data_IF_140601384093
#
_entry.id   IF_140601384093
#
_cell.length_a   1.000
_cell.length_b   1.000
_cell.length_c   1.000
_cell.angle_alpha   90.00
_cell.angle_beta   90.00
_cell.angle_gamma   90.00
#
_symmetry.space_group_name_H-M   'P 1'
#
loop_
_entity.id
_entity.type
_entity.pdbx_description
1 polymer ?
#
# COMPACT_ATOMS: atom_id res chain seq x y z
N UNK A 1 -35.94 -49.91 -45.37
CA UNK A 1 -35.46 -50.85 -44.72
C UNK A 1 -34.25 -51.07 -44.26
N UNK A 2 -33.58 -51.29 -43.06
CA UNK A 2 -32.39 -51.03 -42.58
C UNK A 2 -31.45 -51.73 -43.25
N UNK A 3 -29.67 -51.44 -42.87
CA UNK A 3 -29.53 -51.96 -41.53
C UNK A 3 -27.85 -51.26 -41.18
N UNK A 4 -28.04 -51.04 -40.18
CA UNK A 4 -26.33 -50.93 -38.93
C UNK A 4 -25.42 -51.95 -39.82
N UNK A 5 -24.20 -50.81 -39.92
CA UNK A 5 -23.16 -51.91 -38.67
C UNK A 5 -21.85 -50.92 -38.53
N UNK A 6 -21.43 -50.94 -37.34
CA UNK A 6 -20.52 -49.74 -36.69
C UNK A 6 -18.77 -50.54 -37.23
N UNK A 7 -18.08 -49.65 -37.48
CA UNK A 7 -16.77 -50.06 -37.43
C UNK A 7 -16.24 -48.44 -36.86
N UNK A 8 -16.18 -49.01 -35.47
CA UNK A 8 -14.68 -47.26 -35.22
C UNK A 8 -13.12 -48.33 -35.09
N UNK A 9 -12.31 -47.46 -35.69
CA UNK A 9 -10.79 -48.15 -35.79
C UNK A 9 -10.18 -47.05 -36.65
N UNK A 10 -9.25 -46.38 -35.49
CA UNK A 10 -8.55 -44.97 -35.80
C UNK A 10 -7.10 -45.17 -36.86
N UNK A 11 -7.24 -43.92 -37.19
CA UNK A 11 -5.85 -43.51 -37.63
C UNK A 11 -4.64 -42.26 -37.23
N UNK A 12 -3.82 -42.04 -36.62
CA UNK A 12 -3.30 -41.04 -35.72
C UNK A 12 -2.54 -40.16 -36.90
N UNK A 13 -3.03 -39.00 -36.41
CA UNK A 13 -1.74 -37.88 -35.82
C UNK A 13 -0.82 -37.05 -37.06
N UNK A 14 -0.58 -35.52 -36.92
CA UNK A 14 0.04 -35.42 -36.10
C UNK A 14 -0.04 -33.81 -35.90
N UNK A 15 0.58 -33.06 -34.36
CA UNK A 15 0.92 -32.35 -34.05
C UNK A 15 1.27 -31.09 -34.34
N UNK A 16 0.75 -30.01 -33.69
CA UNK A 16 1.05 -28.63 -33.15
C UNK A 16 0.81 -28.29 -31.82
N UNK A 17 1.35 -28.21 -30.93
CA UNK A 17 2.88 -26.87 -30.40
C UNK A 17 1.67 -26.43 -28.96
N UNK A 18 2.56 -26.91 -28.26
CA UNK A 18 1.97 -26.13 -26.97
C UNK A 18 1.71 -24.45 -26.67
N UNK A 19 0.81 -24.49 -26.36
CA UNK A 19 -0.08 -23.34 -25.71
C UNK A 19 -0.09 -23.60 -24.08
N UNK A 20 1.15 -23.62 -23.55
CA UNK A 20 0.81 -23.39 -21.69
C UNK A 20 -0.35 -22.03 -21.84
N UNK A 21 -1.35 -22.75 -21.70
CA UNK A 21 -2.82 -21.96 -21.23
C UNK A 21 -2.36 -21.69 -19.49
N UNK A 22 -0.96 -20.52 -19.05
CA UNK A 22 -1.21 -20.57 -18.11
C UNK A 22 -2.23 -19.46 -17.66
N UNK A 23 -3.15 -20.34 -17.35
CA UNK A 23 -4.17 -19.73 -16.58
C UNK A 23 -3.45 -19.47 -14.90
N UNK A 24 -2.88 -17.94 -15.35
CA UNK A 24 -2.51 -16.91 -14.47
C UNK A 24 -3.59 -17.36 -13.44
N UNK A 25 -2.95 -18.32 -12.40
CA UNK A 25 -3.76 -18.87 -10.84
C UNK A 25 -3.20 -17.19 -10.15
N UNK A 26 -4.50 -16.55 -9.74
CA UNK A 26 -4.62 -15.62 -9.01
C UNK A 26 -4.36 -15.90 -7.51
N UNK A 27 -3.46 -15.29 -7.34
CA UNK A 27 -2.71 -15.44 -5.59
C UNK A 27 -1.92 -14.74 -5.47
N UNK A 28 -1.18 -13.87 -4.70
CA UNK A 28 -2.64 -12.70 -4.39
C UNK A 28 -2.12 -11.57 -4.55
N UNK A 29 -3.27 -10.21 -4.31
CA UNK A 29 -2.64 -9.12 -4.79
C UNK A 29 -2.03 -8.62 -3.41
N UNK A 30 -0.84 -8.98 -3.10
CA UNK A 30 -0.74 -8.81 -1.32
C UNK A 30 1.20 -8.89 -1.73
N UNK A 31 1.78 -7.64 -0.59
CA UNK A 31 2.87 -7.70 -0.28
C UNK A 31 2.95 -7.15 1.08
N UNK A 32 4.65 -6.64 0.89
CA UNK A 32 4.94 -5.13 1.90
C UNK A 32 4.42 -4.38 1.47
N UNK A 33 3.47 -3.48 2.33
CA UNK A 33 3.12 -1.81 1.84
C UNK A 33 4.17 -1.09 2.64
N UNK A 34 5.01 -0.63 1.87
CA UNK A 34 5.70 0.48 2.15
C UNK A 34 4.92 1.71 2.87
N UNK A 35 5.50 2.42 4.35
CA UNK A 35 4.03 3.11 5.13
C UNK A 35 5.15 4.60 5.35
N UNK A 36 6.05 4.31 6.05
CA UNK A 36 7.32 5.04 6.50
C UNK A 36 8.55 4.91 5.76
N UNK A 37 9.59 5.96 5.77
CA UNK A 37 10.73 6.31 5.36
C UNK A 37 11.42 7.10 6.24
N UNK A 38 12.25 6.57 6.96
CA UNK A 38 13.18 7.83 8.39
C UNK A 38 14.07 8.49 7.51
N UNK A 39 14.71 9.49 7.36
CA UNK A 39 15.67 10.18 7.35
C UNK A 39 16.73 9.45 7.32
N UNK A 40 17.75 9.64 6.43
CA UNK A 40 19.35 8.92 6.55
C UNK A 40 18.99 7.90 6.92
N UNK A 41 18.04 6.97 6.67
CA UNK A 41 18.06 5.25 6.35
C UNK A 41 18.57 4.67 4.92
N UNK A 42 18.65 3.35 5.17
CA UNK A 42 18.98 2.81 4.02
C UNK A 42 17.92 2.89 3.02
N UNK A 43 16.65 2.68 3.47
CA UNK A 43 15.40 2.69 2.52
C UNK A 43 15.36 3.98 1.75
N UNK A 44 15.85 5.22 2.45
CA UNK A 44 15.99 6.70 2.33
C UNK A 44 16.67 7.04 0.96
N UNK A 45 17.55 5.78 0.39
CA UNK A 45 18.55 5.86 -0.40
C UNK A 45 18.07 5.10 -1.93
N UNK A 46 16.88 4.57 -1.54
CA UNK A 46 16.80 3.52 -2.71
C UNK A 46 15.25 3.99 -3.56
N UNK A 47 14.79 5.13 -3.05
CA UNK A 47 13.89 5.80 -3.82
C UNK A 47 12.25 4.94 -3.91
N UNK A 48 11.77 4.31 -2.46
CA UNK A 48 10.66 4.09 -1.86
C UNK A 48 9.65 4.91 -2.06
N UNK A 49 8.39 4.95 -2.48
CA UNK A 49 7.40 5.89 -2.70
C UNK A 49 6.66 5.31 -1.52
N UNK A 50 5.95 5.81 -0.45
CA UNK A 50 5.55 5.74 0.41
C UNK A 50 4.05 5.31 0.35
N UNK A 51 2.96 4.11 1.18
CA UNK A 51 1.79 3.85 0.73
C UNK A 51 1.40 3.35 -0.50
N UNK A 52 2.27 4.00 -2.14
CA UNK A 52 2.62 3.03 -3.01
C UNK A 52 3.48 2.35 -3.48
N UNK A 53 4.38 1.75 -2.94
CA UNK A 53 5.51 1.19 -3.01
C UNK A 53 4.72 -0.45 -2.17
N UNK A 54 4.93 -1.35 -3.04
CA UNK A 54 4.74 -2.80 -2.39
C UNK A 54 5.79 -3.48 -2.28
N UNK A 55 6.83 -4.32 -1.58
CA UNK A 55 7.70 -5.27 -2.31
C UNK A 55 7.20 -6.80 -1.94
N UNK A 56 7.21 -7.13 -3.23
CA UNK A 56 6.54 -8.26 -3.74
C UNK A 56 7.46 -9.43 -3.74
N UNK A 57 8.89 -9.35 -3.80
CA UNK A 57 10.22 -10.12 -3.71
C UNK A 57 11.29 -9.40 -2.92
N UNK A 58 12.11 -10.70 -2.14
CA UNK A 58 13.37 -9.98 -2.00
C UNK A 58 14.13 -11.43 -2.24
N UNK A 59 15.35 -11.42 -2.91
CA UNK A 59 16.32 -12.13 -3.31
C UNK A 59 15.94 -12.90 -4.02
N UNK A 60 15.00 -13.02 -5.14
CA UNK A 60 14.50 -14.12 -5.41
C UNK A 60 12.87 -15.00 -4.80
N UNK A 61 12.53 -14.56 -3.73
CA UNK A 61 11.83 -15.21 -2.75
C UNK A 61 10.50 -14.39 -2.84
N UNK A 62 9.46 -14.82 -3.20
CA UNK A 62 8.06 -14.16 -3.21
C UNK A 62 7.62 -13.46 -1.69
N UNK A 63 6.85 -12.52 -1.46
CA UNK A 63 6.17 -12.05 -0.05
C UNK A 63 4.73 -12.16 -0.29
N UNK A 64 4.50 -12.72 -0.52
CA UNK A 64 2.97 -13.17 -0.40
C UNK A 64 1.85 -13.89 0.59
N UNK A 65 3.09 -14.09 1.70
CA UNK A 65 2.24 -14.73 3.39
C UNK A 65 2.87 -13.44 4.11
N UNK A 66 2.17 -13.57 4.95
CA UNK A 66 1.91 -12.80 6.58
C UNK A 66 3.40 -13.71 7.47
N UNK A 67 4.36 -13.62 7.03
CA UNK A 67 5.55 -14.33 8.26
C UNK A 67 6.54 -13.69 8.36
N UNK A 68 7.89 -14.17 8.79
CA UNK A 68 8.82 -13.47 8.99
C UNK A 68 9.98 -13.91 8.01
N UNK A 69 9.34 -14.20 6.79
CA UNK A 69 10.42 -14.31 6.10
C UNK A 69 11.06 -12.69 5.30
N UNK A 70 10.27 -12.11 5.36
CA UNK A 70 11.29 -10.83 4.92
C UNK A 70 12.31 -10.46 6.14
N UNK A 71 11.61 -10.29 7.14
CA UNK A 71 12.64 -9.83 8.18
C UNK A 71 13.57 -10.91 8.23
N UNK A 72 13.93 -12.42 8.00
CA UNK A 72 14.89 -13.26 7.94
C UNK A 72 15.82 -12.56 7.40
N UNK A 73 15.03 -12.59 5.86
CA UNK A 73 16.00 -11.91 4.87
C UNK A 73 16.86 -10.68 4.80
N UNK A 74 16.05 -9.61 5.75
CA UNK A 74 16.93 -8.40 6.07
C UNK A 74 18.22 -8.71 7.23
N UNK A 75 17.40 -9.30 8.26
CA UNK A 75 18.61 -9.66 8.83
C UNK A 75 20.09 -10.56 8.59
N UNK A 76 19.78 -11.85 7.58
CA UNK A 76 20.42 -12.54 6.98
C UNK A 76 21.30 -11.56 6.23
N UNK A 77 20.79 -10.18 5.29
CA UNK A 77 21.48 -9.54 4.22
C UNK A 77 22.37 -8.36 5.43
N UNK A 78 22.07 -8.30 6.25
CA UNK A 78 22.98 -6.89 6.97
C UNK A 78 24.13 -7.18 6.37
N UNK A 79 24.57 -5.51 5.76
CA UNK A 79 25.74 -5.01 5.16
C UNK A 79 25.83 -5.31 4.05
N UNK A 80 25.09 -6.18 3.08
CA UNK A 80 25.21 -6.69 2.09
C UNK A 80 23.87 -6.51 0.71
N UNK A 81 24.03 -5.82 -0.62
CA UNK A 81 23.15 -5.53 -0.93
C UNK A 81 21.92 -6.60 -1.53
N UNK A 82 20.70 -6.30 -1.05
CA UNK A 82 19.45 -7.28 -1.12
C UNK A 82 18.87 -6.53 -2.32
N UNK A 83 18.43 -7.84 -3.30
CA UNK A 83 17.89 -7.14 -4.67
C UNK A 83 16.16 -7.47 -3.62
N UNK A 84 15.37 -6.68 -4.33
CA UNK A 84 13.78 -6.44 -4.26
C UNK A 84 13.11 -6.10 -4.97
N UNK A 85 12.09 -6.60 -5.60
CA UNK A 85 11.13 -6.21 -6.53
C UNK A 85 9.95 -5.57 -6.03
N UNK A 86 9.66 -4.21 -6.34
CA UNK A 86 8.81 -3.45 -5.61
C UNK A 86 7.48 -2.83 -6.79
N UNK A 87 6.27 -3.31 -6.61
CA UNK A 87 5.18 -2.52 -7.49
C UNK A 87 4.39 -1.37 -6.98
N UNK A 88 4.79 -0.93 -7.67
CA UNK A 88 4.02 0.80 -7.28
C UNK A 88 2.76 0.82 -7.79
N UNK A 89 1.48 0.66 -6.73
CA UNK A 89 0.02 0.90 -6.83
C UNK A 89 -0.18 2.08 -8.03
N UNK A 90 -0.01 3.69 -7.64
CA UNK A 90 -0.01 4.45 -8.46
C UNK A 90 0.17 4.60 -10.10
N UNK A 91 1.14 3.98 -9.96
CA UNK A 91 2.45 4.20 -11.22
C UNK A 91 1.50 2.70 -12.09
N UNK A 92 1.10 1.89 -11.81
CA UNK A 92 0.69 0.71 -11.90
C UNK A 92 1.90 -0.39 -12.80
N UNK A 93 2.78 0.01 -11.87
CA UNK A 93 4.65 -0.53 -12.46
C UNK A 93 5.23 -1.36 -11.56
N UNK A 94 6.09 -2.88 -11.26
CA UNK A 94 6.76 -3.27 -11.01
C UNK A 94 8.19 -2.81 -11.40
N UNK A 95 8.97 -2.49 -10.56
CA UNK A 95 10.45 -2.23 -10.50
C UNK A 95 11.47 -2.98 -9.74
N UNK A 96 12.92 -2.96 -10.19
CA UNK A 96 14.03 -3.48 -9.21
C UNK A 96 14.65 -2.56 -8.36
N UNK A 97 14.76 -2.65 -7.01
CA UNK A 97 15.31 -2.05 -5.86
C UNK A 97 16.78 -2.82 -5.55
N UNK A 98 18.10 -2.03 -5.60
CA UNK A 98 19.00 -3.29 -4.42
C UNK A 98 19.08 -1.87 -3.14
N UNK A 99 18.81 -2.45 -2.19
CA UNK A 99 18.82 -2.00 -0.70
C UNK A 99 20.07 -2.80 -0.19
N UNK A 100 20.82 -2.13 0.99
CA UNK A 100 21.80 -2.82 1.35
C UNK A 100 20.94 -2.16 3.43
N UNK A 101 20.76 -3.38 3.97
CA UNK A 101 20.50 -2.96 4.68
C UNK A 101 22.02 -2.87 6.22
N UNK A 102 21.67 -1.72 7.23
CA UNK A 102 22.91 -1.33 7.74
C UNK A 102 22.09 -1.15 8.97
N UNK A 103 23.13 -0.49 10.20
CA UNK A 103 22.76 -0.09 11.59
C UNK A 103 23.60 0.86 11.32
N UNK A 104 24.65 1.14 10.15
CA UNK A 104 25.57 2.14 9.93
C UNK A 104 24.64 3.70 10.00
N UNK A 105 23.50 4.02 10.43
CA UNK A 105 22.95 5.38 10.35
C UNK A 105 22.68 5.61 11.62
N UNK A 106 21.44 7.03 11.70
CA UNK A 106 21.40 7.25 13.02
C UNK A 106 20.05 7.32 13.92
N UNK A 107 19.34 6.38 13.48
CA UNK A 107 18.56 6.10 13.41
C UNK A 107 18.01 4.26 14.00
N UNK A 108 17.44 3.63 14.25
CA UNK A 108 16.88 2.37 14.67
C UNK A 108 16.86 1.05 13.40
N UNK A 109 17.05 0.38 13.66
CA UNK A 109 17.11 -1.13 12.63
C UNK A 109 17.60 -1.16 11.43
N UNK A 110 17.65 -1.74 10.66
CA UNK A 110 18.33 -2.20 9.42
C UNK A 110 18.00 -1.27 8.44
N UNK A 111 16.66 -0.85 8.34
CA UNK A 111 16.48 -0.54 6.73
C UNK A 111 15.87 1.10 7.08
N UNK A 112 14.81 0.93 8.17
CA UNK A 112 14.55 2.46 8.64
C UNK A 112 13.29 2.80 7.88
N UNK A 113 12.43 1.40 7.58
CA UNK A 113 11.32 1.67 7.11
C UNK A 113 10.54 1.03 7.75
N UNK A 114 9.01 1.74 7.71
CA UNK A 114 7.77 1.08 8.10
C UNK A 114 7.06 0.20 7.31
N UNK A 115 6.59 -0.92 7.12
CA UNK A 115 5.92 -1.72 6.42
C UNK A 115 4.80 -2.43 6.84
N UNK A 116 3.99 -2.98 6.45
CA UNK A 116 2.72 -3.61 6.62
C UNK A 116 2.38 -4.72 5.69
N UNK A 117 2.46 -6.16 6.03
CA UNK A 117 2.01 -6.96 5.01
C UNK A 117 0.20 -6.61 4.88
N UNK A 118 -0.37 -6.32 3.55
CA UNK A 118 -1.32 -5.37 2.97
C UNK A 118 -1.73 -6.11 1.41
N UNK A 119 -2.83 -6.06 0.92
CA UNK A 119 -3.40 -5.94 -0.28
C UNK A 119 -3.28 -5.00 -1.24
N UNK A 120 -3.09 -4.89 -2.25
CA UNK A 120 -2.83 -3.90 -3.42
C UNK A 120 -4.35 -3.62 -3.84
N UNK A 121 -5.00 -4.73 -3.98
CA UNK A 121 -6.31 -5.04 -4.95
C UNK A 121 -7.05 -3.34 -4.27
N UNK A 122 -7.88 -3.20 -5.31
CA UNK A 122 -8.62 -1.81 -5.37
C UNK A 122 -7.80 -0.85 -4.99
N UNK A 123 -6.56 -0.90 -4.51
CA UNK A 123 -6.25 0.07 -3.65
C UNK A 123 -6.26 1.79 -4.26
N UNK A 124 -6.77 2.01 -5.66
CA UNK A 124 -6.11 3.18 -6.25
C UNK A 124 -8.21 3.87 -5.79
N UNK A 125 -9.12 2.92 -5.74
CA UNK A 125 -10.16 3.54 -5.44
C UNK A 125 -10.69 3.56 -4.22
N UNK A 126 -9.88 3.47 -2.99
CA UNK A 126 -10.05 3.22 -1.69
C UNK A 126 -9.15 4.84 -1.03
N UNK A 127 -8.99 5.70 -1.71
CA UNK A 127 -8.44 6.95 -1.28
C UNK A 127 -9.56 7.68 -0.35
N UNK A 128 -9.22 8.31 0.77
CA UNK A 128 -10.56 9.10 1.24
C UNK A 128 -9.92 10.58 1.20
N UNK A 129 -10.30 11.37 0.01
CA UNK A 129 -10.19 12.66 -0.04
C UNK A 129 -10.45 13.78 0.67
N UNK A 130 -10.01 14.99 1.37
CA UNK A 130 -10.45 16.11 2.28
C UNK A 130 -10.49 16.89 1.28
N UNK A 131 -11.76 17.11 1.14
CA UNK A 131 -12.62 18.46 0.31
C UNK A 131 -12.45 19.76 0.66
N UNK A 132 -12.57 19.44 2.52
CA UNK A 132 -12.98 20.90 3.20
C UNK A 132 -12.41 20.79 4.59
N UNK A 133 -11.55 21.91 4.75
CA UNK A 133 -11.25 22.25 6.12
C UNK A 133 -11.27 22.78 7.26
N UNK A 134 -12.35 22.85 7.98
CA UNK A 134 -12.86 24.16 8.98
C UNK A 134 -11.68 24.94 9.74
N UNK A 135 -12.40 26.46 9.42
CA UNK A 135 -10.86 27.03 10.68
C UNK A 135 -10.69 26.50 11.68
N UNK A 136 -9.58 26.76 12.45
CA UNK A 136 -9.79 26.41 13.81
C UNK A 136 -9.90 25.03 14.16
N UNK A 137 -10.25 23.71 13.27
CA UNK A 137 -11.28 22.76 13.32
C UNK A 137 -9.59 21.82 13.98
N UNK A 138 -10.04 20.68 14.28
CA UNK A 138 -9.11 19.36 14.34
C UNK A 138 -8.36 18.99 13.77
N UNK A 139 -8.94 19.03 12.43
CA UNK A 139 -8.40 18.52 10.89
C UNK A 139 -7.32 20.22 10.57
N UNK A 140 -7.43 20.82 10.56
CA UNK A 140 -6.60 22.12 10.55
C UNK A 140 -5.68 22.31 11.42
N UNK A 141 -5.98 21.90 12.66
CA UNK A 141 -4.68 22.15 13.62
C UNK A 141 -3.83 20.82 13.74
N UNK A 142 -4.02 19.89 12.99
CA UNK A 142 -3.53 18.53 12.81
C UNK A 142 -3.10 18.72 11.14
N UNK A 143 -3.31 20.38 10.63
CA UNK A 143 -2.46 20.26 9.61
C UNK A 143 -3.10 19.56 8.49
N UNK A 144 -3.94 19.45 8.55
CA UNK A 144 -4.63 18.68 7.46
C UNK A 144 -5.39 19.63 6.27
N UNK A 145 -4.78 19.60 4.47
CA UNK A 145 -4.98 20.59 3.36
C UNK A 145 -6.51 19.99 2.81
N UNK A 146 -6.99 20.81 2.99
CA UNK A 146 -8.61 20.35 1.70
C UNK A 146 -8.00 20.41 0.27
N UNK A 147 -8.63 19.88 -0.85
CA UNK A 147 -8.02 19.82 -2.32
C UNK A 147 -7.01 18.55 -2.53
N UNK A 148 -6.08 18.75 -1.78
CA UNK A 148 -4.89 18.04 -1.86
C UNK A 148 -4.51 17.03 -1.04
N UNK A 149 -4.81 16.30 0.43
CA UNK A 149 -4.91 16.01 1.00
C UNK A 149 -5.79 14.71 0.79
N UNK A 150 -4.98 13.55 0.69
CA UNK A 150 -5.61 12.12 1.25
C UNK A 150 -5.45 11.30 2.39
N UNK A 151 -6.33 10.57 3.23
CA UNK A 151 -6.07 10.10 4.32
C UNK A 151 -6.11 8.32 3.82
N UNK A 152 -5.25 8.02 4.33
CA UNK A 152 -4.89 6.89 3.82
C UNK A 152 -5.11 5.73 4.61
N UNK A 153 -5.15 5.82 6.31
CA UNK A 153 -5.69 4.74 7.03
C UNK A 153 -4.28 5.26 7.95
N UNK A 154 -4.28 3.87 9.32
CA UNK A 154 -2.70 4.44 10.58
C UNK A 154 -1.60 3.10 10.39
N UNK A 155 -1.22 3.29 11.22
CA UNK A 155 -0.29 2.38 11.44
C UNK A 155 -0.78 0.77 11.12
N UNK A 156 -1.85 0.81 11.67
CA UNK A 156 -2.72 -0.67 11.80
C UNK A 156 -3.84 -1.02 10.76
N UNK A 157 -4.40 0.18 10.12
CA UNK A 157 -5.26 -0.01 8.89
C UNK A 157 -5.48 1.21 8.08
N UNK A 158 -5.99 0.42 6.98
CA UNK A 158 -5.97 0.94 5.98
C UNK A 158 -7.27 1.83 5.72
N UNK A 159 -7.43 2.93 5.33
CA UNK A 159 -9.49 3.23 5.01
C UNK A 159 -9.55 3.16 4.22
N UNK A 160 -10.77 2.16 4.00
CA UNK A 160 -10.62 2.03 2.38
C UNK A 160 -12.08 2.03 2.16
N UNK A 161 -12.79 2.97 3.03
CA UNK A 161 -14.05 3.97 2.80
C UNK A 161 -13.98 4.96 4.12
N UNK A 162 -15.08 5.75 4.10
CA UNK A 162 -15.55 6.61 4.86
C UNK A 162 -15.54 5.65 6.27
N UNK A 163 -16.34 4.71 6.56
CA UNK A 163 -16.75 3.83 7.57
C UNK A 163 -15.83 3.90 8.65
N UNK A 164 -14.62 3.29 7.26
CA UNK A 164 -13.79 2.65 8.38
C UNK A 164 -12.65 3.93 9.11
N UNK A 165 -12.73 5.53 8.10
CA UNK A 165 -12.02 6.44 9.62
C UNK A 165 -13.06 6.68 10.47
N UNK A 166 -14.59 6.59 10.00
CA UNK A 166 -15.55 7.01 11.08
C UNK A 166 -15.07 6.11 12.44
N UNK A 167 -15.40 4.98 12.19
CA UNK A 167 -15.06 4.31 13.52
C UNK A 167 -13.33 4.64 14.02
N UNK A 168 -12.28 4.80 13.27
CA UNK A 168 -11.09 5.39 14.14
C UNK A 168 -11.15 6.70 14.60
N UNK A 169 -12.01 7.72 13.71
CA UNK A 169 -12.25 8.59 15.07
C UNK A 169 -13.02 8.47 16.23
N UNK A 170 -14.12 7.55 16.17
CA UNK A 170 -14.65 7.26 17.24
C UNK A 170 -13.99 6.33 18.59
N UNK A 171 -13.19 5.84 17.94
CA UNK A 171 -12.44 5.20 19.18
C UNK A 171 -11.38 5.98 19.29
N UNK A 172 -10.72 7.30 18.83
CA UNK A 172 -10.48 8.51 19.53
C UNK A 172 -10.23 9.61 19.78
N UNK A 173 -12.09 9.38 19.79
CA UNK A 173 -12.48 10.57 20.60
C UNK A 173 -11.99 10.80 21.70
N UNK A 174 -11.67 12.62 21.48
CA UNK A 174 -10.97 12.92 22.90
C UNK A 174 -9.72 12.29 22.78
N UNK A 175 -9.08 11.64 22.58
CA UNK A 175 -8.05 11.16 22.48
C UNK A 175 -6.95 11.23 21.13
N UNK A 176 -6.21 10.78 20.80
CA UNK A 176 -5.00 10.98 19.54
C UNK A 176 -5.08 9.44 18.93
N UNK A 177 -5.18 9.97 17.42
CA UNK A 177 -4.39 9.12 16.57
C UNK A 177 -3.79 9.34 15.24
N UNK A 178 -2.61 8.44 14.78
CA UNK A 178 -1.69 8.98 14.03
C UNK A 178 -2.30 8.49 12.38
N UNK A 179 -2.64 9.48 11.50
CA UNK A 179 -2.83 9.00 10.16
C UNK A 179 -2.42 9.62 8.96
N UNK A 180 -1.68 8.38 8.24
CA UNK A 180 -0.77 8.24 7.38
C UNK A 180 -1.64 9.46 6.05
N UNK A 181 -1.34 10.66 5.63
CA UNK A 181 -1.57 11.36 4.45
C UNK A 181 -0.75 11.78 3.25
N UNK A 182 -1.51 11.47 2.34
CA UNK A 182 -0.85 11.53 0.93
C UNK A 182 -1.43 13.45 0.61
N UNK A 183 -0.07 14.07 0.35
CA UNK A 183 -0.30 15.37 -0.67
C UNK A 183 -0.29 15.09 -1.98
N UNK A 184 -1.13 15.36 -2.51
CA UNK A 184 -0.78 15.10 -4.02
C UNK A 184 -0.67 16.36 -4.70
N UNK A 185 0.19 17.86 -4.60
CA UNK A 185 0.74 18.92 -4.52
C UNK A 185 2.19 18.85 -4.28
N UNK A 186 2.68 18.02 -2.97
CA UNK A 186 3.83 17.99 -2.89
C UNK A 186 3.93 16.28 -3.18
N UNK A 187 3.60 15.78 -3.60
CA UNK A 187 3.82 14.08 -3.34
C UNK A 187 4.20 13.39 -2.93
N UNK A 188 4.24 13.69 -1.65
CA UNK A 188 4.39 13.61 -0.31
C UNK A 188 3.42 12.43 0.90
N UNK A 189 4.16 11.41 1.29
CA UNK A 189 2.83 11.30 2.39
C UNK A 189 3.66 11.50 3.72
N UNK A 190 2.98 11.85 4.61
CA UNK A 190 3.28 12.70 6.19
C UNK A 190 2.73 11.63 6.76
N UNK A 191 2.73 11.59 8.25
CA UNK A 191 2.26 10.99 8.95
C UNK A 191 1.47 12.84 10.18
N UNK A 192 0.17 12.52 10.47
CA UNK A 192 -0.09 13.38 10.82
C UNK A 192 -0.72 13.00 11.75
N UNK A 193 -1.03 13.93 13.53
CA UNK A 193 -1.89 13.32 14.86
C UNK A 193 -2.94 14.11 14.54
N UNK A 194 -4.20 13.34 14.49
CA UNK A 194 -5.50 14.01 14.71
C UNK A 194 -6.11 13.83 16.12
N UNK A 195 -6.53 14.74 16.51
CA UNK A 195 -7.11 14.87 18.25
C UNK A 195 -8.67 14.72 17.71
N UNK A 196 -9.41 14.14 17.08
CA UNK A 196 -11.11 14.31 17.09
C UNK A 196 -11.49 14.68 18.63
N UNK A 197 -12.34 15.86 18.75
CA UNK A 197 -13.35 15.96 19.89
C UNK A 197 -14.49 17.18 19.79
N UNK A 198 -15.71 17.03 20.36
CA UNK A 198 -16.68 18.06 20.03
C UNK A 198 -16.54 19.46 20.44
N UNK A 199 -15.61 19.78 21.11
CA UNK A 199 -15.23 20.75 22.31
C UNK A 199 -14.71 21.88 21.31
N UNK A 200 -14.57 21.73 20.22
CA UNK A 200 -13.77 22.91 19.24
C UNK A 200 -14.74 23.77 18.96
N UNK A 201 -15.80 23.87 19.17
CA UNK A 201 -16.91 25.07 18.37
C UNK A 201 -17.41 24.73 17.33
N UNK A 202 -17.68 23.67 16.75
CA UNK A 202 -18.27 23.77 15.13
C UNK A 202 -19.07 22.52 15.43
N UNK A 203 -19.26 21.79 14.10
CA UNK A 203 -20.08 20.96 13.86
C UNK A 203 -19.12 19.70 13.44
N UNK A 204 -19.82 18.28 14.48
CA UNK A 204 -18.67 16.95 14.67
C UNK A 204 -17.64 17.04 15.03
N UNK A 205 -16.85 16.33 15.07
CA UNK A 205 -15.84 15.97 15.96
C UNK A 205 -14.48 16.13 15.26
N UNK A 206 -14.33 16.05 13.72
CA UNK A 206 -12.96 16.57 12.76
C UNK A 206 -12.86 18.06 12.18
N UNK A 207 -14.01 18.14 12.00
CA UNK A 207 -13.92 19.75 11.05
C UNK A 207 -13.59 19.62 9.94
N UNK A 208 -13.37 18.80 9.79
CA UNK A 208 -13.20 18.18 7.56
C UNK A 208 -14.50 17.53 7.03
N UNK A 209 -14.17 17.59 5.98
CA UNK A 209 -15.20 17.33 5.02
C UNK A 209 -14.71 16.23 4.13
N UNK A 210 -14.84 14.93 4.03
CA UNK A 210 -14.11 13.53 3.95
C UNK A 210 -14.92 12.68 2.53
N UNK A 211 -14.50 12.62 1.29
CA UNK A 211 -15.40 12.06 0.37
C UNK A 211 -14.45 11.07 -0.49
N UNK A 212 -15.19 10.34 -1.45
CA UNK A 212 -14.12 9.30 -2.14
C UNK A 212 -13.56 9.83 -3.34
N UNK A 213 -12.66 10.14 -3.56
CA UNK A 213 -11.79 10.46 -4.52
C UNK A 213 -10.50 9.66 -5.63
N UNK A 214 -10.59 9.91 -6.43
CA UNK A 214 -9.05 9.45 -7.30
C UNK A 214 -7.71 10.66 -7.13
N UNK A 215 -7.00 10.05 -6.55
CA UNK A 215 -5.63 11.01 -6.13
C UNK A 215 -5.23 11.06 -8.32
N UNK A 216 -6.01 11.87 -8.78
CA UNK A 216 -5.22 11.84 -10.24
C UNK A 216 -4.24 12.73 -10.79
N UNK A 217 -2.98 12.71 -10.75
CA UNK A 217 -1.92 13.01 -11.10
C UNK A 217 -2.38 14.54 -11.87
N UNK A 218 -2.25 15.75 -12.26
CA UNK A 218 -2.28 16.53 -12.93
C UNK A 218 -0.75 15.90 -13.69
N UNK A 219 -1.28 15.89 -14.93
CA UNK A 219 -0.26 15.51 -16.35
C UNK A 219 1.06 16.79 -16.48
#
# INVERSE_FOLDING_TARGET
MGNENSTLSGEEEPRHDSRDDGTTEGGECCGFRVLGIQEQSPSSAVGFVSFFDFILEANGIRLDTKDATLMELIAQSEDRPMQLRVFNVKAQTTRELQLTPSRKWPGKGLLGVTIRFDSYEGAEDQLLHVLNVEDSSPAERAGLRADSDYLLGTPERVFADSEDLHDEILDALDGSFQCYVYNSLDDQVRIVSIVPTERWGGDGVLGAEVGHGEATATQ
#
